data_IF_355683380033
#
_entry.id   IF_355683380033
#
_cell.length_a   1.000
_cell.length_b   1.000
_cell.length_c   1.000
_cell.angle_alpha   90.00
_cell.angle_beta   90.00
_cell.angle_gamma   90.00
#
_symmetry.space_group_name_H-M   'P 1'
#
loop_
_entity.id
_entity.type
_entity.pdbx_description
1 polymer ?
#
# COMPACT_ATOMS: atom_id res chain seq x y z
N UNK A 1 -26.07 -15.60 6.54
CA UNK A 1 -25.41 -14.57 7.28
C UNK A 1 -24.60 -13.98 6.57
N UNK A 2 -23.86 -14.48 5.52
CA UNK A 2 -23.11 -13.18 4.52
C UNK A 2 -23.91 -12.82 3.48
N UNK A 3 -25.00 -12.82 3.28
CA UNK A 3 -25.89 -11.77 2.15
C UNK A 3 -26.82 -10.76 3.21
N UNK A 4 -26.61 -11.35 4.12
CA UNK A 4 -27.51 -9.81 5.05
C UNK A 4 -25.83 -9.11 5.58
N UNK A 5 -24.65 -9.58 5.75
CA UNK A 5 -23.65 -9.00 5.99
C UNK A 5 -23.39 -7.61 5.28
N UNK A 6 -23.70 -8.36 4.02
CA UNK A 6 -23.22 -7.83 2.44
C UNK A 6 -24.07 -6.66 2.57
N UNK A 7 -25.67 -7.00 2.79
CA UNK A 7 -26.51 -5.86 2.29
C UNK A 7 -26.42 -4.64 3.63
N UNK A 8 -26.25 -5.08 4.38
CA UNK A 8 -25.82 -4.27 6.01
C UNK A 8 -24.36 -2.93 5.43
N UNK A 9 -23.80 -3.50 4.48
CA UNK A 9 -22.66 -2.88 4.24
C UNK A 9 -22.38 -2.09 3.19
N UNK A 10 -23.74 -2.18 2.03
CA UNK A 10 -23.35 -2.26 0.82
C UNK A 10 -22.50 -2.71 0.00
N UNK A 11 -22.29 -4.06 0.02
CA UNK A 11 -21.20 -4.47 -0.51
C UNK A 11 -21.96 -5.88 -1.57
N UNK A 12 -21.17 -5.80 -2.52
CA UNK A 12 -21.62 -6.60 -3.71
C UNK A 12 -21.05 -8.63 -3.53
N UNK A 13 -21.99 -9.20 -3.16
CA UNK A 13 -21.47 -10.27 -3.10
C UNK A 13 -20.64 -11.31 -4.30
N UNK A 14 -20.95 -10.73 -5.67
CA UNK A 14 -20.93 -11.02 -6.76
C UNK A 14 -18.93 -9.89 -7.15
N UNK A 15 -19.01 -8.92 -6.69
CA UNK A 15 -17.76 -8.89 -6.94
C UNK A 15 -17.20 -8.73 -5.83
N UNK A 16 -17.54 -9.23 -4.39
CA UNK A 16 -16.23 -10.31 -3.35
C UNK A 16 -16.13 -11.43 -3.84
N UNK A 17 -17.05 -12.32 -4.61
CA UNK A 17 -16.22 -13.67 -5.02
C UNK A 17 -15.23 -13.13 -6.39
N UNK A 18 -15.51 -12.17 -7.03
CA UNK A 18 -14.34 -12.04 -8.10
C UNK A 18 -13.09 -11.57 -7.53
N UNK A 19 -13.35 -11.03 -6.55
CA UNK A 19 -11.99 -10.64 -5.83
C UNK A 19 -11.08 -11.78 -5.31
N UNK A 20 -12.42 -12.45 -4.39
CA UNK A 20 -11.16 -13.84 -3.78
C UNK A 20 -11.02 -14.43 -4.74
N UNK A 21 -11.59 -15.09 -6.31
CA UNK A 21 -11.21 -15.99 -6.80
C UNK A 21 -9.50 -15.34 -7.68
N UNK A 22 -9.85 -13.93 -7.88
CA UNK A 22 -8.39 -13.41 -8.77
C UNK A 22 -6.82 -12.99 -7.71
N UNK A 23 -7.47 -13.20 -6.29
CA UNK A 23 -6.24 -13.89 -5.14
C UNK A 23 -5.87 -14.80 -5.24
N UNK A 24 -6.56 -16.04 -5.92
CA UNK A 24 -6.34 -17.30 -5.51
C UNK A 24 -5.54 -17.32 -6.75
N UNK A 25 -5.96 -16.74 -7.98
CA UNK A 25 -4.82 -16.84 -9.15
C UNK A 25 -3.52 -16.31 -8.95
N UNK A 26 -3.62 -15.10 -8.10
CA UNK A 26 -2.36 -14.15 -7.94
C UNK A 26 -1.44 -15.41 -6.99
N UNK A 27 -2.05 -15.85 -6.13
CA UNK A 27 -1.25 -16.81 -5.10
C UNK A 27 -0.88 -18.05 -6.17
N UNK A 28 -1.48 -18.36 -6.83
CA UNK A 28 -0.58 -19.81 -8.02
C UNK A 28 0.49 -19.12 -8.40
N UNK A 29 0.11 -18.14 -9.25
CA UNK A 29 1.18 -17.62 -10.14
C UNK A 29 2.76 -17.29 -9.19
N UNK A 30 2.55 -16.43 -7.64
CA UNK A 30 3.50 -16.56 -6.73
C UNK A 30 4.03 -17.41 -6.79
N UNK A 31 2.85 -19.02 -6.04
CA UNK A 31 3.63 -20.31 -6.27
C UNK A 31 4.30 -20.89 -7.22
N UNK A 32 4.02 -20.90 -8.22
CA UNK A 32 4.63 -21.22 -9.56
C UNK A 32 6.37 -20.76 -9.84
N UNK A 33 6.00 -18.80 -9.38
CA UNK A 33 7.50 -18.38 -9.90
C UNK A 33 8.47 -18.81 -8.27
N UNK A 34 8.09 -19.22 -7.45
CA UNK A 34 8.98 -19.81 -6.49
C UNK A 34 8.70 -18.76 -5.14
N UNK A 35 8.01 -18.18 -4.92
CA UNK A 35 7.78 -17.01 -3.83
C UNK A 35 7.26 -17.11 -2.65
N UNK A 36 6.09 -18.10 -2.83
CA UNK A 36 5.29 -18.74 -1.46
C UNK A 36 5.92 -20.23 -1.49
N UNK A 37 5.86 -21.06 -0.64
CA UNK A 37 5.52 -22.51 -0.87
C UNK A 37 4.40 -23.12 -0.27
N UNK A 38 4.06 -23.55 -1.38
CA UNK A 38 2.83 -24.78 -0.98
C UNK A 38 3.80 -25.62 -0.73
N UNK A 39 2.91 -26.40 0.72
CA UNK A 39 3.41 -27.33 1.17
C UNK A 39 3.09 -28.53 0.20
N UNK A 40 4.18 -29.11 -0.34
CA UNK A 40 4.35 -29.77 -1.54
C UNK A 40 5.55 -30.81 -1.06
N UNK A 41 6.45 -30.67 -0.04
CA UNK A 41 7.44 -31.05 0.58
C UNK A 41 7.53 -31.89 1.88
N UNK A 42 6.50 -32.07 2.38
CA UNK A 42 6.59 -32.49 3.80
C UNK A 42 5.68 -33.69 3.44
N UNK A 43 6.27 -35.06 2.86
CA UNK A 43 6.07 -36.53 3.64
C UNK A 43 5.25 -37.40 2.70
N UNK A 44 5.99 -38.34 2.10
CA UNK A 44 5.09 -39.69 2.07
C UNK A 44 4.79 -40.18 0.96
N UNK A 45 5.07 -41.04 0.17
CA UNK A 45 4.70 -41.94 -0.83
C UNK A 45 3.20 -42.76 -0.22
N UNK A 46 2.13 -42.26 -0.79
CA UNK A 46 1.20 -43.08 0.32
C UNK A 46 0.03 -41.90 -1.04
N UNK A 47 -1.08 -42.93 -1.60
CA UNK A 47 -2.07 -42.87 -1.69
C UNK A 47 -2.62 -41.53 -2.36
N UNK A 48 -3.17 -41.08 -3.45
CA UNK A 48 -4.64 -40.71 -3.72
C UNK A 48 -5.38 -39.55 -2.91
N UNK A 49 -4.31 -38.87 -2.72
CA UNK A 49 -5.06 -37.17 -2.29
C UNK A 49 -5.12 -36.35 -3.70
N UNK A 50 -6.75 -36.44 -3.83
CA UNK A 50 -6.91 -35.23 -5.18
C UNK A 50 -6.11 -34.18 -4.75
N UNK A 51 -5.73 -33.34 -6.02
CA UNK A 51 -4.87 -32.57 -5.65
C UNK A 51 -5.83 -31.08 -5.74
N UNK A 52 -6.21 -31.34 -4.28
CA UNK A 52 -7.14 -29.65 -3.35
C UNK A 52 -6.73 -28.03 -3.33
N UNK A 53 -5.89 -28.38 -4.69
CA UNK A 53 -5.61 -27.18 -4.88
C UNK A 53 -6.26 -26.68 -6.60
N UNK A 54 -6.55 -28.01 -6.99
CA UNK A 54 -7.68 -27.45 -8.25
C UNK A 54 -8.62 -27.14 -7.86
N UNK A 55 -9.45 -27.95 -6.75
CA UNK A 55 -10.74 -27.80 -6.54
C UNK A 55 -10.89 -26.54 -5.31
N UNK A 56 -10.50 -25.98 -5.11
CA UNK A 56 -10.56 -24.77 -4.17
C UNK A 56 -10.07 -23.98 -4.95
N UNK A 57 -10.43 -22.99 -5.83
CA UNK A 57 -9.97 -21.67 -6.92
C UNK A 57 -10.35 -20.30 -6.15
N UNK A 58 -10.31 -20.40 -4.15
CA UNK A 58 -10.64 -19.27 -4.03
C UNK A 58 -9.94 -19.83 -2.09
N UNK A 59 -9.75 -18.90 -1.16
CA UNK A 59 -9.65 -18.96 0.16
C UNK A 59 -7.99 -19.89 0.93
N UNK A 60 -7.49 -20.90 0.25
CA UNK A 60 -6.11 -21.21 0.50
C UNK A 60 -5.06 -20.39 0.29
N UNK A 61 -4.90 -19.06 -0.06
CA UNK A 61 -4.08 -17.94 -0.32
C UNK A 61 -4.03 -17.42 1.26
N UNK A 62 -5.68 -17.30 2.27
CA UNK A 62 -6.43 -16.48 2.74
C UNK A 62 -5.87 -17.54 4.30
N UNK A 63 -5.25 -18.63 4.40
CA UNK A 63 -4.96 -19.41 5.12
C UNK A 63 -3.99 -18.72 6.37
N UNK A 64 -5.29 -17.74 7.82
CA UNK A 64 -4.16 -17.52 8.97
C UNK A 64 -2.97 -18.33 9.45
N UNK A 65 -2.95 -19.20 9.30
CA UNK A 65 -1.85 -20.06 9.51
C UNK A 65 -1.13 -19.87 8.99
N UNK A 66 -1.14 -19.76 7.87
CA UNK A 66 0.18 -19.89 6.16
C UNK A 66 1.12 -19.19 6.63
N UNK A 67 2.63 -19.52 6.52
CA UNK A 67 3.77 -18.20 6.80
C UNK A 67 3.55 -17.21 6.25
N UNK A 68 3.36 -17.45 4.79
CA UNK A 68 3.23 -16.05 4.13
C UNK A 68 2.05 -15.09 4.70
N UNK A 69 1.17 -15.42 5.71
CA UNK A 69 0.44 -14.39 6.11
C UNK A 69 0.97 -14.23 7.89
N UNK A 70 2.42 -14.13 7.79
CA UNK A 70 2.40 -14.15 9.25
C UNK A 70 1.97 -12.59 9.75
N UNK A 71 2.78 -11.57 8.52
CA UNK A 71 2.62 -10.12 8.60
C UNK A 71 1.22 -9.76 8.84
N UNK A 72 -0.06 -10.18 7.85
CA UNK A 72 -0.82 -9.88 7.74
C UNK A 72 -1.94 -9.16 8.53
N UNK A 73 -1.63 -9.15 9.61
CA UNK A 73 -2.37 -8.18 10.83
C UNK A 73 -1.61 -6.45 10.84
N UNK A 74 -0.37 -6.67 10.31
CA UNK A 74 0.81 -5.29 10.71
C UNK A 74 0.43 -4.30 10.15
N UNK A 75 -0.42 -3.10 10.34
CA UNK A 75 -0.80 -1.97 9.54
C UNK A 75 0.71 -1.63 8.92
N UNK A 76 1.40 -1.45 9.32
CA UNK A 76 2.93 -0.53 8.95
C UNK A 76 3.64 -2.00 8.05
N UNK A 77 3.56 -2.81 7.90
CA UNK A 77 4.41 -3.65 6.81
C UNK A 77 3.06 -3.52 5.52
N UNK A 78 2.09 -3.62 5.75
CA UNK A 78 0.81 -3.83 4.73
C UNK A 78 0.94 -2.24 3.96
N UNK A 79 1.04 -1.04 4.68
CA UNK A 79 1.26 -0.19 4.30
C UNK A 79 2.35 -0.04 3.52
N UNK A 80 3.51 -0.62 4.34
CA UNK A 80 5.18 -0.12 3.00
C UNK A 80 5.00 -1.39 1.94
N UNK A 81 4.41 -2.13 1.84
CA UNK A 81 3.62 -3.14 0.70
C UNK A 81 3.54 -2.02 -0.64
N UNK A 82 2.05 -1.65 0.41
CA UNK A 82 0.86 -0.67 -1.13
C UNK A 82 2.51 0.40 -1.28
N UNK A 83 2.82 0.96 -0.11
CA UNK A 83 3.51 2.14 -0.92
C UNK A 83 4.81 1.48 -2.03
N UNK A 84 5.17 -0.15 -2.01
CA UNK A 84 6.07 -0.23 -3.38
C UNK A 84 5.46 -0.44 -4.66
N UNK A 85 3.96 -0.92 -4.40
CA UNK A 85 3.11 -1.40 -5.48
C UNK A 85 2.96 -0.23 -6.39
N UNK A 86 2.57 0.58 -5.42
CA UNK A 86 1.86 2.21 -5.68
C UNK A 86 2.80 3.46 -6.19
N UNK A 87 4.38 3.34 -5.74
CA UNK A 87 4.99 4.21 -6.54
C UNK A 87 5.59 4.51 -7.35
N UNK A 88 5.21 5.58 -8.02
CA UNK A 88 5.98 7.06 -7.75
C UNK A 88 3.78 8.01 -7.68
N UNK A 89 3.30 7.02 -7.30
CA UNK A 89 1.65 8.00 -7.03
C UNK A 89 1.69 8.36 -5.77
N UNK A 90 2.19 9.22 -5.42
CA UNK A 90 2.47 9.77 -4.07
C UNK A 90 1.86 11.41 -4.07
N UNK A 91 1.24 11.81 -3.00
CA UNK A 91 0.98 13.36 -2.22
C UNK A 91 1.71 13.28 -1.07
N UNK A 92 2.11 14.65 -0.97
CA UNK A 92 2.70 15.34 0.72
C UNK A 92 1.62 15.97 0.67
N UNK A 93 1.50 16.19 1.85
CA UNK A 93 0.86 17.49 2.67
C UNK A 93 1.80 18.22 3.13
N UNK A 94 1.44 19.59 2.54
CA UNK A 94 2.36 21.03 2.33
C UNK A 94 1.48 21.56 2.87
N UNK A 95 2.03 22.83 3.54
CA UNK A 95 1.89 24.08 4.30
C UNK A 95 1.29 24.97 3.41
N UNK A 96 0.82 25.83 2.90
CA UNK A 96 0.56 26.94 1.86
C UNK A 96 1.24 27.77 2.47
N UNK A 97 2.75 28.33 2.22
CA UNK A 97 3.01 29.61 2.36
C UNK A 97 2.46 30.98 2.64
N UNK A 98 1.18 31.42 1.88
CA UNK A 98 0.42 32.12 1.54
C UNK A 98 -0.54 32.49 2.81
N UNK A 99 -1.13 31.38 3.07
CA UNK A 99 -2.48 31.17 3.62
C UNK A 99 -2.24 30.38 5.03
N UNK A 100 -0.93 29.40 5.10
CA UNK A 100 -0.79 28.56 5.65
C UNK A 100 -2.01 27.62 5.98
N UNK A 101 -2.64 27.48 5.04
CA UNK A 101 -3.38 25.96 5.29
C UNK A 101 -2.76 24.73 4.19
N UNK A 102 -3.05 23.54 5.04
CA UNK A 102 -2.12 22.29 4.48
C UNK A 102 -3.54 22.07 3.40
N UNK A 103 -2.35 21.90 2.01
CA UNK A 103 -2.77 21.37 0.68
C UNK A 103 -2.01 20.04 0.24
N UNK A 104 -2.82 19.03 -0.04
CA UNK A 104 -2.11 17.68 -0.91
C UNK A 104 -1.46 18.25 -1.80
N UNK A 105 -0.50 17.93 -2.08
CA UNK A 105 0.25 18.21 -3.59
C UNK A 105 1.22 16.93 -4.24
N UNK A 106 1.36 16.77 -5.26
CA UNK A 106 2.05 15.29 -6.19
C UNK A 106 3.17 16.01 -6.65
N UNK A 107 3.92 15.80 -7.51
CA UNK A 107 4.94 15.98 -8.54
C UNK A 107 4.69 16.56 -9.34
N UNK A 108 3.08 16.52 -9.77
CA UNK A 108 2.62 17.38 -11.16
C UNK A 108 1.71 18.94 -10.25
N UNK A 109 1.32 18.88 -8.98
CA UNK A 109 0.73 20.06 -9.02
C UNK A 109 0.13 19.86 -7.08
N UNK A 110 -1.24 20.84 -7.23
CA UNK A 110 -1.88 20.52 -5.74
C UNK A 110 -3.25 19.58 -6.65
N UNK A 111 -3.71 18.50 -5.47
CA UNK A 111 -4.58 17.50 -5.51
C UNK A 111 -5.24 17.47 -4.59
N UNK A 112 -7.11 17.35 -4.48
CA UNK A 112 -8.01 17.15 -3.30
C UNK A 112 -7.65 15.60 -3.06
N UNK A 113 -7.86 14.96 -2.25
CA UNK A 113 -8.75 13.76 -1.99
C UNK A 113 -10.13 14.05 -2.26
N UNK A 114 -10.72 12.87 -2.57
CA UNK A 114 -12.24 12.46 -3.56
C UNK A 114 -13.08 12.87 -2.56
N UNK A 115 -14.24 13.07 -2.25
CA UNK A 115 -15.25 13.00 -1.41
C UNK A 115 -15.90 11.73 -0.87
N UNK A 116 -15.70 10.88 -2.33
CA UNK A 116 -15.75 9.53 -1.80
C UNK A 116 -15.31 8.55 -1.24
N UNK A 117 -13.73 9.19 -1.04
CA UNK A 117 -12.94 8.68 0.01
C UNK A 117 -12.65 8.62 1.46
N UNK A 118 -12.52 7.32 2.18
CA UNK A 118 -11.75 7.81 3.42
C UNK A 118 -11.62 8.65 4.34
N UNK A 119 -10.50 8.76 3.20
CA UNK A 119 -9.62 9.56 3.90
C UNK A 119 -9.88 11.41 2.89
N UNK A 120 -11.48 11.82 2.32
CA UNK A 120 -11.94 13.03 2.08
C UNK A 120 -11.16 14.18 3.30
N UNK A 121 -11.56 14.03 4.18
CA UNK A 121 -11.41 14.81 5.39
C UNK A 121 -9.97 15.23 5.93
N UNK A 122 -9.36 14.17 5.42
CA UNK A 122 -7.83 14.07 5.84
C UNK A 122 -7.13 15.51 5.94
N UNK A 123 -6.33 16.12 6.42
CA UNK A 123 -5.74 17.30 6.28
C UNK A 123 -6.41 18.69 6.16
N UNK A 124 -7.92 18.50 6.46
CA UNK A 124 -8.59 20.08 6.52
C UNK A 124 -8.54 20.55 7.90
N UNK A 125 -8.66 21.47 7.59
CA UNK A 125 -8.58 22.65 9.11
C UNK A 125 -9.82 22.34 9.88
N UNK A 126 -9.76 21.85 11.67
CA UNK A 126 -10.60 21.69 12.42
C UNK A 126 -10.64 19.42 12.43
N UNK A 127 -10.51 19.11 11.27
CA UNK A 127 -10.58 17.99 11.56
C UNK A 127 -8.50 17.14 11.83
N UNK A 128 -9.32 15.81 12.03
CA UNK A 128 -7.99 14.68 12.90
C UNK A 128 -6.81 15.20 11.62
N UNK A 129 -5.29 15.37 12.18
CA UNK A 129 -3.97 15.29 11.25
C UNK A 129 -3.69 14.11 11.01
N UNK A 130 -2.87 14.15 10.06
CA UNK A 130 -3.11 12.55 9.21
C UNK A 130 -1.49 12.04 10.72
N UNK A 131 -1.38 10.76 10.67
CA UNK A 131 -0.10 10.29 11.33
C UNK A 131 0.90 10.42 10.61
N UNK A 132 1.12 10.77 9.05
CA UNK A 132 2.35 10.74 7.78
C UNK A 132 1.88 11.85 7.32
N UNK A 133 2.28 12.68 6.84
CA UNK A 133 2.23 13.81 5.46
C UNK A 133 2.36 13.28 4.03
N UNK A 134 1.70 12.12 4.35
CA UNK A 134 2.19 11.21 2.89
C UNK A 134 0.88 10.45 2.25
N UNK A 135 0.79 10.16 1.36
CA UNK A 135 0.00 9.75 1.03
C UNK A 135 0.11 8.82 -0.62
N UNK A 136 0.03 7.16 -0.74
CA UNK A 136 0.09 6.46 -1.62
C UNK A 136 -1.47 6.42 -2.41
N UNK A 137 -1.35 6.65 -4.06
CA UNK A 137 -3.01 6.59 -4.19
C UNK A 137 -2.72 5.55 -5.48
N UNK A 138 -3.92 5.36 -5.97
CA UNK A 138 -3.98 4.00 -7.25
C UNK A 138 -4.47 5.14 -8.44
N UNK A 139 -5.72 5.55 -7.97
CA UNK A 139 -6.47 6.49 -9.48
C UNK A 139 -6.62 7.69 -9.45
N UNK A 140 -6.25 8.89 -9.81
CA UNK A 140 -6.10 10.37 -10.30
C UNK A 140 -6.57 10.79 -11.66
N UNK A 141 -7.85 11.71 -10.84
CA UNK A 141 -9.12 12.26 -12.19
C UNK A 141 -9.19 13.48 -11.59
N UNK A 142 -9.08 13.89 -12.63
CA UNK A 142 -9.74 15.57 -13.30
C UNK A 142 -11.26 15.66 -13.44
N UNK A 143 -11.71 16.31 -12.99
CA UNK A 143 -13.37 16.75 -13.24
C UNK A 143 -13.26 18.63 -12.91
N UNK A 144 -13.92 18.57 -11.70
CA UNK A 144 -13.87 20.48 -11.45
C UNK A 144 -12.32 20.73 -11.30
N UNK A 145 -11.81 19.68 -10.39
CA UNK A 145 -10.42 20.45 -9.91
C UNK A 145 -9.61 18.59 -10.22
N UNK A 146 -8.51 18.05 -9.93
CA UNK A 146 -7.65 16.90 -9.37
C UNK A 146 -7.87 16.62 -8.71
N UNK A 147 -8.28 15.68 -8.49
CA UNK A 147 -8.33 14.87 -6.97
C UNK A 147 -8.20 12.96 -7.45
N UNK A 148 -7.45 12.53 -6.05
CA UNK A 148 -7.44 11.05 -5.84
C UNK A 148 -8.46 10.32 -5.40
N UNK A 149 -8.88 8.93 -6.08
CA UNK A 149 -9.76 8.80 -5.54
C UNK A 149 -9.51 7.47 -3.58
N UNK A 150 -8.55 6.53 -4.42
CA UNK A 150 -8.15 5.61 -3.20
C UNK A 150 -6.52 6.27 -2.67
N UNK A 151 -6.31 6.32 -1.44
CA UNK A 151 -5.57 6.54 -1.32
C UNK A 151 -5.21 6.40 0.44
N UNK A 152 -4.17 5.73 0.75
CA UNK A 152 -3.22 5.34 1.89
C UNK A 152 -2.35 5.79 2.67
N UNK A 153 -2.48 6.29 4.08
CA UNK A 153 -1.46 7.10 4.85
C UNK A 153 -0.41 6.35 4.88
N UNK A 154 1.05 6.66 4.73
CA UNK A 154 2.31 6.25 4.81
C UNK A 154 3.27 6.66 5.44
N UNK A 155 4.19 5.61 5.98
CA UNK A 155 5.20 5.89 6.74
C UNK A 155 6.53 6.47 6.13
N UNK A 156 7.16 7.35 6.82
CA UNK A 156 8.61 8.11 5.90
C UNK A 156 9.78 7.51 5.29
N UNK A 157 9.52 5.84 6.29
CA UNK A 157 10.35 4.92 6.16
C UNK A 157 9.95 3.73 5.02
N UNK A 158 8.46 4.22 4.76
CA UNK A 158 8.11 3.39 3.30
C UNK A 158 8.43 4.19 2.41
N UNK A 159 8.50 5.17 1.94
CA UNK A 159 8.93 6.07 1.02
C UNK A 159 10.30 5.81 0.70
N UNK A 160 11.23 6.19 2.53
CA UNK A 160 12.53 6.14 1.94
C UNK A 160 13.25 4.64 1.44
N UNK A 161 12.38 3.37 1.59
CA UNK A 161 13.00 1.82 1.39
C UNK A 161 12.57 1.87 -0.20
N UNK A 162 11.00 2.38 -0.66
CA UNK A 162 11.02 1.94 -1.97
C UNK A 162 10.58 2.48 -2.73
N UNK A 163 10.55 4.12 -2.98
CA UNK A 163 10.29 5.26 -3.06
C UNK A 163 11.79 5.44 -4.32
N UNK A 164 11.87 6.32 -5.20
CA UNK A 164 12.73 6.46 -6.30
C UNK A 164 14.18 7.39 -5.98
N UNK A 165 15.13 7.82 -6.62
CA UNK A 165 16.33 8.16 -6.52
C UNK A 165 16.31 8.86 -5.52
N UNK A 166 17.37 8.90 -4.17
CA UNK A 166 17.47 9.44 -3.13
C UNK A 166 18.49 10.50 -3.38
N UNK A 167 18.38 11.66 -3.37
CA UNK A 167 19.07 12.42 -2.92
C UNK A 167 19.32 13.30 -1.53
N UNK A 168 20.55 13.23 -0.62
CA UNK A 168 20.70 13.03 0.62
C UNK A 168 21.14 14.51 1.02
N UNK A 169 20.34 15.78 1.42
CA UNK A 169 20.99 17.00 1.89
C UNK A 169 21.41 16.99 3.12
N UNK A 170 22.52 16.58 3.65
CA UNK A 170 23.32 16.55 4.70
C UNK A 170 23.19 18.50 5.62
N UNK A 171 23.18 19.28 5.01
CA UNK A 171 23.29 20.47 5.55
C UNK A 171 21.97 20.93 6.54
N UNK A 172 20.80 20.03 5.91
CA UNK A 172 19.41 20.36 6.14
C UNK A 172 18.68 19.65 6.78
N UNK A 173 19.18 18.15 6.80
CA UNK A 173 18.57 17.14 7.80
C UNK A 173 17.41 16.44 6.76
N UNK A 174 17.48 16.35 5.42
CA UNK A 174 16.23 16.06 4.31
C UNK A 174 16.61 15.31 3.52
N UNK A 175 15.87 14.53 3.08
CA UNK A 175 16.09 13.34 1.51
C UNK A 175 14.90 14.10 0.69
N UNK A 176 16.02 14.16 -0.56
CA UNK A 176 14.79 14.57 -1.44
C UNK A 176 14.25 13.45 -2.37
N UNK A 177 13.23 12.73 -2.56
CA UNK A 177 12.97 11.82 -3.52
C UNK A 177 12.17 11.83 -4.67
N UNK A 178 13.27 11.96 -5.89
CA UNK A 178 12.77 11.98 -7.31
C UNK A 178 12.55 13.35 -7.45
N UNK A 179 13.88 14.55 -7.12
CA UNK A 179 13.73 15.98 -6.77
C UNK A 179 12.87 16.88 -6.63
N UNK A 180 11.50 15.74 -5.75
CA UNK A 180 10.75 16.77 -5.58
C UNK A 180 9.91 16.38 -4.21
N UNK A 181 9.63 15.06 -3.66
CA UNK A 181 9.24 14.68 -2.51
C UNK A 181 10.19 15.24 -1.28
N UNK A 182 10.21 15.94 -0.94
CA UNK A 182 11.22 16.09 0.78
C UNK A 182 10.47 15.60 2.02
N UNK A 183 11.27 14.65 2.47
CA UNK A 183 11.21 14.00 3.97
C UNK A 183 12.53 14.48 4.81
N UNK A 184 12.04 14.74 6.05
CA UNK A 184 12.18 14.77 7.26
C UNK A 184 13.59 13.22 7.44
N UNK A 185 15.06 13.50 7.49
CA UNK A 185 15.72 12.22 7.73
C UNK A 185 17.24 12.91 8.08
N UNK A 186 17.96 12.19 9.17
CA UNK A 186 19.13 12.38 9.61
C UNK A 186 20.29 11.81 8.48
N UNK A 187 21.24 12.43 8.18
CA UNK A 187 22.42 11.57 7.48
C UNK A 187 22.86 10.07 8.03
N UNK A 188 22.53 9.79 8.57
CA UNK A 188 22.45 8.53 9.44
C UNK A 188 21.58 6.96 9.12
N UNK A 189 20.54 8.10 9.37
CA UNK A 189 18.99 7.30 8.27
C UNK A 189 19.09 7.02 6.83
N UNK A 190 19.59 7.80 6.62
CA UNK A 190 19.58 8.03 4.87
C UNK A 190 20.22 6.80 4.30
N UNK A 191 21.91 6.70 4.92
CA UNK A 191 22.65 6.20 4.62
C UNK A 191 22.05 4.65 4.75
N UNK A 192 21.35 4.70 5.82
CA UNK A 192 21.39 3.09 6.42
C UNK A 192 20.25 2.38 5.31
N UNK A 193 18.81 3.34 4.74
CA UNK A 193 18.06 3.40 3.40
C UNK A 193 19.13 2.82 2.13
N UNK A 194 19.77 3.97 2.26
CA UNK A 194 20.49 4.02 1.03
C UNK A 194 21.24 1.99 0.59
N UNK A 195 21.83 1.89 2.09
CA UNK A 195 22.22 0.16 2.18
C UNK A 195 21.90 -0.82 2.45
N UNK A 196 20.38 -0.76 2.85
CA UNK A 196 19.29 -1.53 2.59
C UNK A 196 18.28 -1.64 1.16
N UNK A 197 18.11 -0.47 0.45
CA UNK A 197 17.93 -0.85 -0.94
C UNK A 197 18.89 -1.35 -1.91
N UNK A 198 19.89 -1.63 -1.46
CA UNK A 198 21.58 -1.85 -2.48
C UNK A 198 21.24 -4.14 -1.81
N UNK A 199 20.45 -4.64 -0.88
CA UNK A 199 20.44 -5.34 -0.09
C UNK A 199 19.14 -6.24 -0.58
N UNK A 200 18.34 -5.31 -0.84
CA UNK A 200 17.03 -6.01 -1.78
C UNK A 200 17.12 -6.01 -2.79
#
# INVERSE_FOLDING_TARGET
>A
AAARYAAANGLDPETLRQIAEMRGQYASLLADAGFIMSDTRGGGRGAGRSDTRSDAPWGWADASDAPWNADAGRAPVVKAVLCAGLYANVAALEADASTGRARWRDGKGEVGVHPGSLNARLGQPGERSPTHPFLVFHEKVKTSRVFIRDCTTVAPAALLLFGGAMDVRHETGRVCLDGWLWLRASAQTAVLYKKLRKAL
#
